data_IF_544583958959
#
_entry.id   IF_544583958959
#
_cell.length_a   1.000
_cell.length_b   1.000
_cell.length_c   1.000
_cell.angle_alpha   90.00
_cell.angle_beta   90.00
_cell.angle_gamma   90.00
#
_symmetry.space_group_name_H-M   'P 1'
#
loop_
_entity.id
_entity.type
_entity.pdbx_description
1 polymer ?
#
# COMPACT_ATOMS: atom_id res chain seq x y z
N UNK A 1 11.74 -22.41 -5.27
CA UNK A 1 10.27 -23.38 -4.49
C UNK A 1 10.56 -22.19 -3.37
N UNK A 2 12.01 -22.21 -2.45
CA UNK A 2 12.04 -21.76 -1.27
C UNK A 2 12.04 -20.01 -1.41
N UNK A 3 12.44 -19.60 -2.58
CA UNK A 3 12.24 -17.72 -3.02
C UNK A 3 11.02 -17.60 -3.01
N UNK A 4 9.85 -18.15 -3.69
CA UNK A 4 8.93 -18.36 -4.33
C UNK A 4 7.96 -18.18 -2.64
N UNK A 5 8.01 -18.68 -2.12
CA UNK A 5 7.40 -19.47 -0.32
C UNK A 5 7.54 -17.81 0.33
N UNK A 6 9.12 -17.53 0.45
CA UNK A 6 9.71 -16.74 1.01
C UNK A 6 8.81 -14.89 0.76
N UNK A 7 8.70 -14.76 -0.84
CA UNK A 7 8.07 -13.62 -1.74
C UNK A 7 6.80 -13.77 -1.07
N UNK A 8 5.86 -15.09 -0.82
CA UNK A 8 4.79 -14.82 -0.65
C UNK A 8 4.26 -14.28 0.45
N UNK A 9 5.21 -14.99 1.20
CA UNK A 9 5.00 -14.36 3.10
C UNK A 9 5.46 -12.97 2.92
N UNK A 10 6.19 -12.17 2.28
CA UNK A 10 6.37 -10.93 2.58
C UNK A 10 5.44 -10.20 1.57
N UNK A 11 4.92 -10.42 0.81
CA UNK A 11 3.17 -9.97 0.25
C UNK A 11 2.41 -10.00 1.31
N UNK A 12 1.99 -10.93 1.78
CA UNK A 12 0.97 -11.36 2.74
C UNK A 12 1.43 -9.99 3.82
N UNK A 13 2.75 -10.55 4.36
CA UNK A 13 3.07 -9.39 5.39
C UNK A 13 2.98 -7.53 4.41
N UNK A 14 2.90 -7.64 4.02
CA UNK A 14 2.91 -6.39 3.45
C UNK A 14 1.75 -5.66 3.22
N UNK A 15 1.07 -6.40 2.35
CA UNK A 15 -0.48 -6.35 2.13
C UNK A 15 -1.08 -6.11 3.74
N UNK A 16 -0.98 -7.52 4.56
CA UNK A 16 -1.29 -6.64 6.01
C UNK A 16 -1.20 -5.45 6.67
N UNK A 17 0.34 -5.08 6.32
CA UNK A 17 0.35 -3.68 7.15
C UNK A 17 0.24 -2.69 6.09
N UNK A 18 0.29 -2.63 4.84
CA UNK A 18 -0.51 -1.53 3.82
C UNK A 18 -2.07 -1.71 3.96
N UNK A 19 -2.59 -2.67 3.99
CA UNK A 19 -4.05 -2.80 4.49
C UNK A 19 -4.62 -2.12 5.65
N UNK A 20 -3.54 -1.79 6.15
CA UNK A 20 -4.02 -1.05 7.42
C UNK A 20 -5.21 0.24 7.17
N UNK A 21 -4.65 1.00 6.24
CA UNK A 21 -5.69 2.62 6.00
C UNK A 21 -7.07 2.14 4.76
N UNK A 22 -7.05 0.95 4.51
CA UNK A 22 -7.77 0.57 3.80
C UNK A 22 -8.69 -0.35 4.65
N UNK A 23 -8.30 -1.12 6.06
CA UNK A 23 -8.91 -2.24 7.11
C UNK A 23 -9.48 -0.89 8.03
N UNK A 24 -9.10 0.44 8.11
CA UNK A 24 -9.63 1.45 9.04
C UNK A 24 -10.45 1.81 8.77
N UNK A 25 -10.28 2.50 6.76
CA UNK A 25 -11.78 3.22 6.57
C UNK A 25 -12.96 2.35 6.76
N UNK A 26 -12.65 0.57 5.97
CA UNK A 26 -14.09 0.45 5.88
C UNK A 26 -14.27 0.16 7.39
N UNK A 27 -13.64 0.33 8.63
CA UNK A 27 -14.02 -0.05 9.82
C UNK A 27 -14.79 1.62 9.97
N UNK A 28 -14.59 2.45 10.24
CA UNK A 28 -15.26 3.99 10.28
C UNK A 28 -15.93 4.33 9.23
N UNK A 29 -16.44 3.56 8.11
CA UNK A 29 -17.36 4.06 6.95
C UNK A 29 -18.27 3.12 7.67
N UNK A 30 -17.82 1.74 8.01
CA UNK A 30 -19.23 0.89 8.69
C UNK A 30 -20.08 1.29 9.26
N UNK A 31 -19.43 2.23 10.52
CA UNK A 31 -19.79 3.24 11.19
C UNK A 31 -21.55 3.64 11.21
N UNK A 32 -21.25 4.33 9.68
CA UNK A 32 -22.00 5.45 9.54
C UNK A 32 -23.29 4.31 8.75
N UNK A 33 -23.20 2.97 8.49
CA UNK A 33 -24.61 2.51 8.53
C UNK A 33 -25.51 2.38 9.67
N UNK A 34 -26.64 1.93 9.91
CA UNK A 34 -27.35 1.66 11.32
C UNK A 34 -27.13 0.24 11.46
N UNK A 35 -27.32 0.48 13.15
CA UNK A 35 -26.23 -0.37 14.60
C UNK A 35 -26.26 -2.06 14.06
N UNK A 36 -27.78 -2.51 13.92
CA UNK A 36 -27.90 -3.41 13.21
C UNK A 36 -27.29 -3.97 11.79
N UNK A 37 -26.76 -3.43 10.88
CA UNK A 37 -26.39 -3.56 9.58
C UNK A 37 -24.58 -3.81 9.29
N UNK A 38 -24.10 -2.79 10.72
CA UNK A 38 -22.54 -2.33 10.41
C UNK A 38 -21.72 -3.31 10.79
N UNK A 39 -21.84 -4.66 10.88
CA UNK A 39 -21.29 -6.10 10.83
C UNK A 39 -20.97 -6.45 9.80
N UNK A 40 -22.31 -6.96 9.43
CA UNK A 40 -22.94 -7.44 7.83
C UNK A 40 -22.04 -6.45 6.90
N UNK A 41 -22.44 -4.94 7.03
CA UNK A 41 -21.40 -3.60 5.69
C UNK A 41 -20.12 -4.22 5.61
N UNK A 42 -19.59 -4.61 6.59
CA UNK A 42 -18.09 -4.57 6.68
C UNK A 42 -17.71 -5.54 6.22
N UNK A 43 -18.38 -6.92 6.89
CA UNK A 43 -18.09 -8.31 5.93
C UNK A 43 -18.01 -8.18 4.75
N UNK A 44 -19.59 -7.69 4.29
CA UNK A 44 -19.74 -7.34 2.81
C UNK A 44 -18.65 -6.84 1.95
N UNK A 45 -18.67 -5.65 2.37
CA UNK A 45 -17.35 -4.38 1.70
C UNK A 45 -16.00 -5.32 1.58
N UNK A 46 -15.64 -5.83 2.64
CA UNK A 46 -14.14 -6.93 2.91
C UNK A 46 -14.44 -7.71 1.57
N UNK A 47 -15.74 -8.57 1.63
CA UNK A 47 -15.62 -9.49 0.56
C UNK A 47 -15.40 -9.26 -1.25
N UNK A 48 -16.23 -8.00 -1.27
CA UNK A 48 -16.24 -7.34 -2.48
C UNK A 48 -14.82 -7.03 -2.40
N UNK A 49 -14.65 -6.14 -1.83
CA UNK A 49 -12.73 -5.95 -1.54
C UNK A 49 -11.69 -7.02 -2.16
N UNK A 50 -11.94 -7.72 -2.03
CA UNK A 50 -10.97 -9.03 -2.17
C UNK A 50 -11.44 -9.31 -3.69
N UNK A 51 -12.57 -9.29 -4.00
CA UNK A 51 -12.62 -10.13 -5.43
C UNK A 51 -12.63 -8.56 -6.55
N UNK A 52 -12.63 -7.96 -6.34
CA UNK A 52 -12.37 -6.27 -7.01
C UNK A 52 -10.77 -6.12 -7.03
N UNK A 53 -10.21 -6.44 -6.06
CA UNK A 53 -8.50 -6.43 -6.08
C UNK A 53 -7.74 -7.30 -7.18
N UNK A 54 -8.74 -8.47 -6.93
CA UNK A 54 -8.14 -10.08 -7.75
C UNK A 54 -8.77 -9.28 -9.41
N UNK A 55 -9.63 -8.74 -9.98
CA UNK A 55 -9.82 -8.17 -10.91
C UNK A 55 -9.28 -6.82 -11.21
N UNK A 56 -8.60 -5.92 -10.30
CA UNK A 56 -7.79 -5.14 -10.60
C UNK A 56 -6.54 -5.52 -11.03
N UNK A 57 -6.03 -6.53 -10.27
CA UNK A 57 -4.91 -7.20 -10.21
C UNK A 57 -4.99 -7.97 -12.30
N UNK A 58 -5.86 -8.39 -11.99
CA UNK A 58 -5.78 -8.97 -13.62
C UNK A 58 -6.02 -7.94 -14.67
N UNK A 59 -6.60 -6.77 -14.02
CA UNK A 59 -6.65 -5.37 -15.42
C UNK A 59 -5.18 -5.18 -15.61
N UNK A 60 -4.44 -4.53 -14.19
CA UNK A 60 -3.40 -3.99 -14.40
C UNK A 60 -1.97 -4.70 -14.97
N UNK A 61 -1.95 -6.12 -14.51
CA UNK A 61 -0.91 -7.29 -14.88
C UNK A 61 -1.64 -7.35 -16.59
N UNK A 62 -2.60 -7.46 -17.02
CA UNK A 62 -2.91 -7.36 -18.62
C UNK A 62 -2.59 -6.57 -19.25
N UNK A 63 -2.74 -5.00 -18.95
CA UNK A 63 -2.48 -3.87 -19.44
C UNK A 63 -0.53 -3.75 -19.61
N UNK A 64 -0.02 -4.03 -18.32
CA UNK A 64 1.08 -4.33 -18.21
C UNK A 64 2.24 -5.14 -19.57
N UNK A 65 1.53 -6.06 -19.36
CA UNK A 65 1.37 -7.55 -20.14
C UNK A 65 1.39 -6.74 -22.17
N UNK A 66 0.20 -6.34 -22.04
CA UNK A 66 -0.24 -5.56 -23.38
C UNK A 66 1.02 -4.26 -23.56
N UNK A 67 1.41 -3.39 -22.85
CA UNK A 67 2.07 -2.62 -23.56
C UNK A 67 3.79 -2.70 -22.93
N UNK A 68 4.14 -4.11 -23.27
CA UNK A 68 5.68 -4.71 -22.83
C UNK A 68 6.34 -4.70 -24.36
N UNK A 69 5.03 -4.43 -25.75
CA UNK A 69 6.17 -4.13 -26.81
C UNK A 69 6.71 -2.24 -26.59
N UNK A 70 7.80 -1.93 -26.97
CA UNK A 70 7.92 -0.78 -26.96
C UNK A 70 7.41 0.35 -28.31
N UNK A 71 6.66 1.25 -27.83
CA UNK A 71 6.08 2.04 -28.68
C UNK A 71 7.11 3.29 -29.02
N UNK A 72 7.44 2.64 -30.36
CA UNK A 72 8.50 3.17 -31.08
C UNK A 72 8.42 4.94 -31.56
N UNK A 73 7.45 5.18 -31.01
CA UNK A 73 7.44 6.82 -30.86
C UNK A 73 7.97 7.66 -29.94
N UNK A 74 8.04 6.80 -28.36
CA UNK A 74 8.43 7.00 -27.10
C UNK A 74 9.95 6.94 -26.69
N UNK A 75 10.91 7.08 -27.78
CA UNK A 75 12.24 6.94 -27.59
C UNK A 75 12.86 7.96 -28.18
N UNK A 76 13.45 8.72 -27.63
CA UNK A 76 13.86 9.81 -27.61
C UNK A 76 15.14 9.99 -26.64
N UNK A 77 15.91 11.32 -27.29
CA UNK A 77 17.25 11.36 -26.15
C UNK A 77 17.66 13.45 -26.67
N UNK A 78 17.51 13.71 -25.57
CA UNK A 78 18.10 15.56 -25.40
C UNK A 78 19.60 15.30 -25.22
N UNK A 79 20.55 15.27 -26.46
CA UNK A 79 21.92 15.36 -26.73
C UNK A 79 22.23 13.96 -25.81
N UNK A 80 23.83 14.12 -25.71
CA UNK A 80 24.46 13.21 -24.87
C UNK A 80 24.42 13.05 -23.53
N UNK A 81 23.21 13.74 -23.04
CA UNK A 81 23.19 13.43 -21.41
C UNK A 81 22.08 13.02 -21.16
N UNK A 82 20.96 12.65 -22.09
CA UNK A 82 19.57 11.85 -21.39
C UNK A 82 19.12 11.03 -22.55
N UNK A 83 19.45 9.86 -22.22
CA UNK A 83 18.81 8.81 -23.93
C UNK A 83 17.37 8.00 -23.12
N UNK A 84 16.15 7.82 -23.26
CA UNK A 84 15.00 6.95 -22.52
C UNK A 84 14.45 6.31 -23.53
N UNK A 85 13.98 5.06 -23.73
CA UNK A 85 13.30 4.01 -24.64
C UNK A 85 12.31 3.99 -23.49
N UNK A 86 11.05 4.88 -23.57
CA UNK A 86 9.80 4.16 -22.68
C UNK A 86 8.87 3.02 -23.41
N UNK A 87 8.85 1.95 -22.78
CA UNK A 87 7.83 1.07 -23.05
C UNK A 87 6.41 1.35 -22.21
N UNK A 88 5.04 1.00 -22.32
CA UNK A 88 4.44 1.43 -21.73
C UNK A 88 4.20 0.57 -19.86
N UNK A 89 4.80 -0.48 -20.02
CA UNK A 89 5.54 -0.88 -18.71
C UNK A 89 6.29 0.10 -17.92
N UNK A 90 7.36 0.47 -18.32
CA UNK A 90 7.86 1.33 -17.71
C UNK A 90 7.92 2.32 -17.20
N UNK A 91 6.78 3.24 -18.17
CA UNK A 91 5.43 4.51 -17.61
C UNK A 91 4.58 4.29 -16.36
N UNK A 92 3.95 2.90 -16.93
CA UNK A 92 3.07 2.31 -15.88
C UNK A 92 3.42 2.67 -13.92
N UNK A 93 5.22 1.77 -14.08
CA UNK A 93 5.90 1.73 -13.04
C UNK A 93 6.61 2.97 -12.35
N UNK A 94 6.97 3.77 -13.45
CA UNK A 94 7.29 5.27 -13.19
C UNK A 94 6.08 6.10 -12.19
N UNK A 95 5.16 5.79 -13.47
CA UNK A 95 3.98 6.96 -12.81
C UNK A 95 3.40 6.10 -11.70
N UNK A 96 3.23 5.23 -11.37
CA UNK A 96 2.95 4.15 -10.50
C UNK A 96 3.38 4.89 -8.96
N UNK A 97 4.94 4.28 -9.56
CA UNK A 97 5.99 4.89 -8.25
C UNK A 97 5.79 5.96 -7.79
N UNK A 98 5.97 7.17 -8.88
CA UNK A 98 5.85 8.41 -7.90
C UNK A 98 4.89 8.70 -7.70
N UNK A 99 3.45 8.30 -7.97
CA UNK A 99 2.04 8.66 -7.66
C UNK A 99 2.20 8.19 -5.78
N UNK A 100 2.73 6.40 -5.82
CA UNK A 100 2.93 6.54 -4.74
C UNK A 100 3.87 6.91 -3.59
N UNK A 101 5.15 7.87 -3.64
CA UNK A 101 5.95 8.25 -2.92
C UNK A 101 5.15 9.79 -3.01
N UNK A 102 4.14 10.51 -3.87
CA UNK A 102 3.61 11.55 -3.84
C UNK A 102 3.02 11.46 -2.97
N UNK A 103 2.02 10.81 -2.40
CA UNK A 103 0.67 9.74 -1.71
C UNK A 103 0.96 9.79 -0.34
N UNK A 104 2.46 9.19 -0.26
CA UNK A 104 3.08 8.55 1.02
C UNK A 104 3.69 10.56 1.74
N UNK A 105 4.82 11.00 1.11
CA UNK A 105 4.60 12.23 1.48
C UNK A 105 3.74 12.94 2.09
N UNK A 106 2.65 13.05 1.13
CA UNK A 106 1.92 13.94 1.60
C UNK A 106 1.00 13.64 2.89
N UNK A 107 0.60 12.25 3.21
CA UNK A 107 0.30 12.24 4.24
C UNK A 107 1.00 12.10 5.21
N UNK A 108 2.23 11.91 5.04
CA UNK A 108 2.96 11.98 6.21
C UNK A 108 3.34 13.61 6.57
N UNK A 109 3.48 14.34 5.76
CA UNK A 109 3.38 15.80 5.98
C UNK A 109 2.03 16.11 6.59
N UNK A 110 0.39 15.69 6.31
CA UNK A 110 -0.50 16.32 7.23
C UNK A 110 -0.33 15.30 8.41
N UNK A 111 0.13 14.18 8.50
CA UNK A 111 -0.06 14.16 10.03
C UNK A 111 1.42 14.81 10.78
N UNK A 112 2.23 15.11 10.14
CA UNK A 112 3.21 15.96 11.16
C UNK A 112 2.85 17.49 11.32
N UNK A 113 1.79 18.15 10.36
CA UNK A 113 1.23 19.46 10.24
C UNK A 113 -0.12 19.47 11.34
N UNK A 114 -0.62 18.34 11.84
CA UNK A 114 -2.12 18.29 12.31
C UNK A 114 -1.28 18.18 13.40
N UNK A 115 -0.51 18.74 14.75
CA UNK A 115 -0.10 18.54 16.07
C UNK A 115 -1.22 19.70 16.84
N UNK A 116 -2.62 19.87 16.03
CA UNK A 116 -3.70 20.86 16.72
C UNK A 116 -5.05 20.26 16.47
N UNK A 117 -5.53 18.92 15.95
CA UNK A 117 -6.48 18.03 15.89
C UNK A 117 -6.68 17.33 16.52
N UNK A 118 -7.04 17.55 18.22
CA UNK A 118 -8.33 16.89 18.71
C UNK A 118 -8.89 16.76 17.50
N UNK A 119 -9.68 15.76 17.39
CA UNK A 119 -11.05 15.36 16.77
C UNK A 119 -11.46 15.96 15.11
N UNK A 120 -11.16 15.73 14.35
CA UNK A 120 -12.02 15.89 13.05
C UNK A 120 -12.14 14.28 12.16
N UNK A 121 -12.74 13.44 13.02
CA UNK A 121 -13.30 12.19 12.23
C UNK A 121 -14.26 12.55 12.81
N UNK A 122 -15.06 13.55 12.02
CA UNK A 122 -16.30 13.74 11.45
C UNK A 122 -16.99 13.19 12.43
N UNK A 123 -17.44 13.72 13.55
CA UNK A 123 -18.01 13.56 14.67
C UNK A 123 -19.04 14.70 15.27
N UNK A 124 -19.20 15.45 14.48
CA UNK A 124 -20.16 16.81 14.68
C UNK A 124 -21.09 16.51 13.90
N UNK A 125 -22.26 16.44 14.29
CA UNK A 125 -24.04 16.96 13.98
C UNK A 125 -25.12 16.69 12.52
N UNK A 126 -25.38 15.62 12.82
CA UNK A 126 -26.30 15.60 11.98
C UNK A 126 -26.87 14.71 10.80
N UNK A 127 -25.81 14.34 10.29
CA UNK A 127 -25.22 13.38 9.15
C UNK A 127 -26.26 12.22 9.48
N UNK A 128 -27.46 12.36 8.54
CA UNK A 128 -28.63 11.47 8.21
C UNK A 128 -27.73 9.51 7.96
N UNK A 129 -28.06 8.91 8.67
CA UNK A 129 -27.56 7.52 8.49
C UNK A 129 -27.60 6.74 6.71
N UNK A 130 -26.52 7.00 6.54
CA UNK A 130 -25.99 6.50 5.14
C UNK A 130 -27.01 5.15 4.63
N UNK A 131 -27.84 4.86 4.09
CA UNK A 131 -27.83 3.46 3.45
C UNK A 131 -27.39 2.45 3.26
N UNK A 132 -26.60 1.30 4.14
CA UNK A 132 -26.15 0.21 4.19
C UNK A 132 -25.84 -0.14 2.61
N UNK A 133 -26.40 0.27 1.21
CA UNK A 133 -25.68 -0.06 0.11
C UNK A 133 -24.65 1.31 0.14
N UNK A 134 -25.15 2.40 0.23
CA UNK A 134 -24.17 3.79 -0.17
C UNK A 134 -23.26 3.53 0.63
N UNK A 135 -23.13 2.59 2.03
CA UNK A 135 -21.63 2.55 2.91
C UNK A 135 -20.91 1.70 1.72
N UNK A 136 -21.46 0.51 2.18
CA UNK A 136 -21.18 -0.38 0.62
C UNK A 136 -20.66 0.05 -0.63
N UNK A 137 -21.06 0.79 -0.95
CA UNK A 137 -20.57 1.26 -2.20
C UNK A 137 -19.13 2.29 -1.90
N UNK A 138 -19.07 2.91 -1.06
CA UNK A 138 -18.39 4.25 -1.02
C UNK A 138 -17.03 3.73 0.00
N UNK A 139 -16.83 1.76 0.65
CA UNK A 139 -15.89 1.21 0.92
C UNK A 139 -15.89 0.97 -0.55
N UNK A 140 -16.20 0.08 -1.21
CA UNK A 140 -15.65 -0.61 -2.49
C UNK A 140 -15.29 0.65 -3.48
N UNK A 141 -15.08 2.22 -3.53
CA UNK A 141 -14.70 2.83 -4.69
C UNK A 141 -13.59 3.32 -3.38
N UNK A 142 -13.58 3.74 -2.68
CA UNK A 142 -12.11 4.01 -1.75
C UNK A 142 -11.11 2.95 -1.78
N UNK A 143 -11.53 1.73 -1.83
CA UNK A 143 -10.97 0.44 -1.79
C UNK A 143 -10.22 0.24 -3.11
N UNK A 144 -11.16 0.53 -4.31
CA UNK A 144 -10.37 0.06 -5.71
C UNK A 144 -9.20 0.83 -5.71
N UNK A 145 -9.51 2.61 -5.01
CA UNK A 145 -8.13 3.96 -5.36
C UNK A 145 -7.27 2.93 -4.53
N UNK A 146 -7.56 2.45 -3.08
CA UNK A 146 -6.29 2.09 -2.66
C UNK A 146 -5.42 1.36 -2.64
N UNK A 147 -6.29 -0.19 -3.51
CA UNK A 147 -5.55 -1.50 -3.93
C UNK A 147 -4.79 -1.12 -4.91
N UNK A 148 -5.05 -0.06 -5.70
CA UNK A 148 -4.06 0.32 -6.77
C UNK A 148 -2.46 0.71 -6.15
N UNK A 149 -1.78 0.96 -5.03
CA UNK A 149 -0.79 0.85 -4.61
C UNK A 149 -0.12 -0.16 -3.93
N UNK A 150 -0.87 -0.72 -3.26
CA UNK A 150 -0.98 -2.53 -2.99
C UNK A 150 -0.62 -2.96 -3.94
N UNK A 151 -1.39 -3.26 -5.26
CA UNK A 151 -1.05 -4.06 -6.01
C UNK A 151 0.16 -3.35 -7.40
N UNK A 152 0.39 -2.37 -7.80
CA UNK A 152 1.82 -2.18 -8.04
C UNK A 152 3.04 -2.36 -6.74
N UNK A 153 2.81 -2.59 -5.34
CA UNK A 153 3.86 -2.95 -4.89
C UNK A 153 4.24 -4.36 -4.63
N UNK A 154 3.00 -5.27 -5.11
CA UNK A 154 2.80 -6.51 -5.11
C UNK A 154 4.07 -6.64 -6.49
N UNK A 155 3.49 -6.00 -8.17
CA UNK A 155 3.95 -5.93 -8.86
C UNK A 155 5.46 -5.88 -9.26
N UNK A 156 6.11 -4.87 -8.54
CA UNK A 156 7.23 -4.61 -8.24
C UNK A 156 8.00 -5.58 -7.41
N UNK A 157 7.93 -5.70 -6.70
CA UNK A 157 8.29 -7.11 -5.84
C UNK A 157 8.22 -8.49 -6.65
N UNK A 158 7.28 -8.88 -7.47
CA UNK A 158 7.58 -10.21 -8.12
C UNK A 158 7.67 -9.62 -9.81
N UNK A 159 8.72 -8.45 -10.04
CA UNK A 159 8.94 -8.48 -11.37
C UNK A 159 10.22 -9.11 -11.40
N UNK A 160 10.95 -10.03 -11.06
CA UNK A 160 12.09 -10.87 -10.67
C UNK A 160 11.20 -12.38 -11.52
N UNK A 161 10.64 -12.52 -11.32
CA UNK A 161 9.76 -14.28 -11.49
C UNK A 161 9.15 -13.86 -12.82
N UNK A 162 10.51 -14.34 -13.88
CA UNK A 162 10.35 -14.95 -15.33
C UNK A 162 8.60 -15.64 -15.77
N UNK A 163 8.46 -15.86 -15.05
CA UNK A 163 7.24 -16.81 -15.72
C UNK A 163 6.01 -16.00 -14.69
N UNK A 164 5.87 -14.93 -15.90
CA UNK A 164 4.27 -13.66 -15.18
C UNK A 164 2.87 -14.55 -14.82
N UNK A 165 2.71 -15.98 -15.01
CA UNK A 165 1.59 -16.46 -14.84
C UNK A 165 1.79 -17.15 -13.28
N UNK A 166 3.33 -17.15 -12.78
CA UNK A 166 3.33 -17.64 -11.46
C UNK A 166 3.84 -16.32 -10.60
N UNK A 167 3.80 -15.08 -11.23
CA UNK A 167 3.96 -14.13 -10.27
C UNK A 167 2.52 -13.96 -10.17
N UNK A 168 1.35 -13.46 -11.16
CA UNK A 168 0.02 -13.34 -11.07
C UNK A 168 -0.32 -14.12 -10.04
N UNK A 169 -0.20 -16.01 -9.66
CA UNK A 169 -0.67 -16.38 -9.18
C UNK A 169 -0.33 -16.49 -7.35
N UNK A 170 0.69 -15.88 -7.61
CA UNK A 170 1.50 -15.57 -6.06
C UNK A 170 0.89 -14.16 -5.68
N UNK A 171 0.79 -13.37 -6.38
CA UNK A 171 0.33 -12.19 -6.02
C UNK A 171 -1.37 -12.03 -5.33
N UNK A 172 -2.24 -13.30 -6.19
CA UNK A 172 -3.78 -13.73 -6.02
C UNK A 172 -4.21 -14.05 -4.73
N UNK A 173 -2.85 -15.10 -4.61
CA UNK A 173 -2.91 -16.41 -3.24
C UNK A 173 -2.49 -15.08 -1.73
N UNK A 174 -2.11 -13.88 -1.72
CA UNK A 174 -1.50 -12.57 -1.22
C UNK A 174 -2.75 -12.71 -1.07
N UNK A 175 -3.27 -11.72 -2.17
CA UNK A 175 -4.47 -11.13 -1.84
C UNK A 175 -5.82 -11.50 -1.34
N UNK A 176 -6.14 -13.06 -1.59
CA UNK A 176 -7.18 -13.73 -0.62
C UNK A 176 -6.61 -14.22 0.41
N UNK A 177 -4.95 -14.71 1.11
CA UNK A 177 -4.66 -15.14 2.19
C UNK A 177 -4.53 -13.36 3.46
N UNK A 178 -4.29 -12.54 2.95
CA UNK A 178 -4.59 -11.46 3.60
C UNK A 178 -5.65 -10.63 3.86
N UNK A 179 -6.68 -11.41 2.62
CA UNK A 179 -7.88 -10.58 2.82
C UNK A 179 -9.16 -11.41 3.67
N UNK A 180 -8.71 -13.07 3.83
CA UNK A 180 -9.38 -14.07 4.27
C UNK A 180 -8.98 -13.68 5.98
N UNK A 181 -7.37 -13.38 6.63
CA UNK A 181 -6.99 -12.80 7.36
C UNK A 181 -7.93 -11.81 8.06
N UNK A 182 -7.88 -10.44 7.20
CA UNK A 182 -8.37 -9.50 7.29
C UNK A 182 -10.06 -9.61 7.54
N UNK A 183 -10.88 -10.57 7.41
CA UNK A 183 -12.09 -11.33 7.31
C UNK A 183 -12.47 -11.54 8.87
N UNK A 184 -11.29 -12.46 9.44
CA UNK A 184 -11.77 -13.35 10.33
C UNK A 184 -11.00 -12.19 11.57
N UNK A 185 -9.86 -11.29 11.17
CA UNK A 185 -9.83 -10.44 12.40
C UNK A 185 -10.15 -8.98 12.34
N UNK A 186 -10.98 -8.85 11.63
CA UNK A 186 -12.17 -7.36 10.88
C UNK A 186 -12.05 -6.89 12.25
N UNK A 187 -12.67 -7.10 13.63
CA UNK A 187 -13.58 -6.45 14.63
C UNK A 187 -11.96 -6.13 15.60
N UNK A 188 -11.40 -7.65 15.58
CA UNK A 188 -9.88 -6.80 16.44
C UNK A 188 -8.70 -6.55 16.27
N UNK A 189 -8.74 -6.13 15.07
CA UNK A 189 -7.34 -5.24 13.99
C UNK A 189 -8.26 -4.23 14.01
N UNK A 190 -9.49 -3.99 13.38
CA UNK A 190 -9.87 -2.44 13.71
C UNK A 190 -9.81 -1.71 15.43
N UNK A 191 -10.30 -2.08 16.25
CA UNK A 191 -9.77 -1.68 17.43
C UNK A 191 -8.38 -1.84 18.20
N UNK A 192 -7.52 -2.44 17.57
CA UNK A 192 -6.18 -2.40 17.99
C UNK A 192 -5.54 -1.43 17.23
N UNK A 193 -6.10 -1.14 15.72
CA UNK A 193 -5.29 -0.25 15.23
C UNK A 193 -6.28 1.37 15.37
N UNK A 194 -6.81 1.29 15.35
CA UNK A 194 -7.69 2.63 16.48
C UNK A 194 -6.97 3.02 17.83
N UNK A 195 -6.61 1.88 18.55
CA UNK A 195 -5.58 2.55 19.97
C UNK A 195 -4.23 2.76 19.81
N UNK A 196 -3.84 2.39 18.44
CA UNK A 196 -2.49 2.05 18.00
C UNK A 196 -1.99 2.90 16.58
N UNK A 197 -2.37 4.22 16.66
CA UNK A 197 -1.80 4.93 15.34
C UNK A 197 -0.21 4.99 14.98
N UNK A 198 0.84 4.66 15.82
CA UNK A 198 1.59 4.45 15.57
C UNK A 198 2.38 3.42 14.12
N UNK A 199 0.86 2.30 14.23
CA UNK A 199 1.55 1.25 13.06
C UNK A 199 1.39 2.36 11.96
N UNK A 200 -0.20 2.99 11.64
CA UNK A 200 -0.01 3.60 10.35
C UNK A 200 1.22 4.34 9.63
N UNK A 201 1.97 4.99 10.70
CA UNK A 201 3.15 5.55 10.08
C UNK A 201 3.84 4.33 9.63
N UNK A 202 4.51 3.33 10.02
CA UNK A 202 5.30 2.46 9.86
C UNK A 202 4.86 1.62 8.50
N UNK A 203 3.33 2.07 7.95
CA UNK A 203 2.81 1.65 6.70
C UNK A 203 3.08 2.54 5.55
N UNK A 204 2.97 4.09 6.25
CA UNK A 204 3.72 5.13 5.04
C UNK A 204 4.86 4.90 5.00
N UNK A 205 5.91 4.79 5.92
CA UNK A 205 7.16 4.78 5.20
C UNK A 205 7.67 3.64 4.38
N UNK A 206 6.69 2.46 4.56
CA UNK A 206 7.08 1.13 3.69
C UNK A 206 6.13 1.47 2.19
N UNK A 207 5.03 2.03 2.60
CA UNK A 207 4.96 2.57 1.07
C UNK A 207 5.76 3.31 0.23
N UNK A 208 6.07 4.48 1.40
CA UNK A 208 7.59 5.26 0.65
C UNK A 208 8.61 4.55 -0.03
N UNK A 209 9.01 3.50 0.57
CA UNK A 209 10.07 2.81 0.04
C UNK A 209 9.83 1.69 -1.31
N UNK A 210 8.78 1.46 -1.27
CA UNK A 210 8.27 0.78 -2.00
C UNK A 210 7.77 1.43 -3.29
N UNK A 211 7.89 3.33 -3.42
CA UNK A 211 7.45 4.18 -4.20
C UNK A 211 8.82 3.89 -4.76
N UNK A 212 9.94 4.53 -4.24
CA UNK A 212 11.31 4.45 -4.61
C UNK A 212 12.04 2.70 -4.98
N UNK A 213 11.41 2.32 -4.44
CA UNK A 213 11.87 0.38 -5.64
C UNK A 213 10.83 0.75 -6.97
N UNK A 214 9.99 1.20 -7.26
CA UNK A 214 8.90 1.11 -8.13
C UNK A 214 9.48 2.50 -9.56
N UNK A 215 10.12 3.49 -8.67
CA UNK A 215 10.72 4.55 -9.45
C UNK A 215 12.09 3.86 -9.85
N UNK A 216 13.11 3.42 -9.03
CA UNK A 216 13.86 2.58 -9.76
C UNK A 216 13.93 1.75 -10.94
N UNK A 217 12.94 0.84 -10.81
CA UNK A 217 12.97 -0.10 -11.40
C UNK A 217 11.95 0.34 -12.77
N UNK A 218 11.16 1.30 -12.60
CA UNK A 218 10.70 1.99 -13.90
C UNK A 218 11.88 2.66 -14.34
N UNK A 219 12.67 3.12 -13.59
CA UNK A 219 13.82 3.76 -14.55
C UNK A 219 14.56 3.27 -15.26
N UNK A 220 15.08 1.82 -14.31
CA UNK A 220 15.76 1.34 -15.33
C UNK A 220 14.95 0.63 -16.43
N UNK A 221 13.36 0.48 -16.52
CA UNK A 221 12.86 -0.42 -17.63
C UNK A 221 12.98 0.75 -18.65
N UNK A 222 13.02 1.84 -18.51
CA UNK A 222 13.03 2.96 -19.23
C UNK A 222 14.33 3.35 -20.08
N UNK A 223 15.50 2.84 -19.69
CA UNK A 223 16.83 3.22 -19.94
C UNK A 223 17.35 4.73 -19.85
N UNK A 224 16.62 4.71 -18.64
CA UNK A 224 17.20 6.02 -18.14
C UNK A 224 18.74 6.22 -17.50
N UNK A 225 19.14 6.83 -18.38
CA UNK A 225 20.98 7.48 -17.95
C UNK A 225 21.01 9.21 -17.16
N UNK A 226 21.12 9.45 -15.73
CA UNK A 226 21.56 10.35 -15.57
C UNK A 226 22.37 10.07 -15.18
N UNK A 227 23.50 11.63 -15.41
CA UNK A 227 24.72 12.39 -15.44
C UNK A 227 25.49 11.06 -16.14
N UNK A 228 25.61 10.04 -16.94
CA UNK A 228 26.15 9.17 -17.74
C UNK A 228 26.46 7.46 -17.09
N UNK A 229 25.30 7.45 -15.99
CA UNK A 229 25.23 6.51 -15.09
C UNK A 229 23.30 5.98 -15.62
N UNK A 230 23.67 4.47 -15.58
CA UNK A 230 22.20 3.86 -15.72
C UNK A 230 21.71 3.45 -13.90
N UNK A 231 20.59 3.87 -14.39
CA UNK A 231 19.57 4.23 -13.01
C UNK A 231 19.48 1.76 -13.18
N UNK A 232 19.95 1.55 -11.59
CA UNK A 232 20.03 0.38 -11.68
C UNK A 232 18.61 -0.22 -10.40
N UNK A 233 17.99 -0.49 -10.59
CA UNK A 233 16.76 -0.78 -9.53
C UNK A 233 17.27 -1.58 -8.55
N UNK A 234 16.56 -0.81 -7.38
CA UNK A 234 16.54 -1.26 -5.91
C UNK A 234 16.67 -3.04 -5.67
N UNK A 235 17.90 -3.83 -4.94
CA UNK A 235 17.84 -5.04 -5.15
C UNK A 235 16.84 -5.20 -3.79
N UNK A 236 15.76 -6.57 -3.95
CA UNK A 236 14.97 -7.09 -3.30
C UNK A 236 15.57 -7.50 -1.82
N UNK A 237 16.74 -7.78 -1.21
CA UNK A 237 17.82 -8.05 -0.28
C UNK A 237 17.71 -6.97 0.44
N UNK A 238 17.83 -5.64 -0.35
CA UNK A 238 17.74 -3.83 0.03
C UNK A 238 16.63 -3.93 0.53
N UNK A 239 15.83 -3.95 -0.06
CA UNK A 239 13.97 -3.66 0.25
C UNK A 239 13.92 -4.34 1.32
N UNK A 240 14.17 -6.05 1.37
CA UNK A 240 13.81 -6.72 2.84
C UNK A 240 14.90 -6.16 3.99
N UNK A 241 16.16 -5.80 3.51
CA UNK A 241 16.70 -5.26 4.99
C UNK A 241 16.34 -4.35 5.13
N UNK A 242 15.78 -3.17 4.54
CA UNK A 242 15.53 -1.87 5.50
C UNK A 242 13.74 -2.01 5.90
N UNK A 243 12.88 -2.80 5.32
CA UNK A 243 11.68 -3.36 5.74
C UNK A 243 12.01 -3.72 7.68
N UNK A 244 13.15 -4.59 7.61
CA UNK A 244 13.41 -5.54 8.62
C UNK A 244 14.35 -4.18 9.74
N UNK A 245 15.10 -3.28 9.20
CA UNK A 245 15.20 -2.48 9.86
C UNK A 245 14.05 -1.36 10.30
N UNK A 246 13.12 -1.09 9.70
CA UNK A 246 12.33 0.06 9.81
C UNK A 246 11.36 -0.82 11.11
N UNK A 247 11.38 -1.86 10.88
CA UNK A 247 10.57 -2.72 11.87
C UNK A 247 11.02 -2.57 13.13
N UNK A 248 11.94 -3.07 13.13
CA UNK A 248 13.07 -3.31 14.65
C UNK A 248 12.96 -1.50 14.95
N UNK A 249 13.34 -0.47 14.40
CA UNK A 249 13.15 0.88 15.05
C UNK A 249 11.86 1.03 15.07
N UNK A 250 10.66 0.85 14.84
CA UNK A 250 9.49 1.21 15.32
C UNK A 250 9.08 0.98 16.66
N UNK A 251 8.93 -0.81 16.94
CA UNK A 251 9.33 -1.49 17.88
C UNK A 251 10.19 -0.93 19.30
N UNK A 252 11.71 -0.64 19.32
CA UNK A 252 11.97 -0.14 19.84
C UNK A 252 11.80 1.64 19.72
N UNK A 253 11.10 2.30 19.53
CA UNK A 253 10.70 3.38 19.53
C UNK A 253 9.31 2.97 20.31
N UNK A 254 8.47 2.53 19.75
CA UNK A 254 7.43 2.07 20.75
C UNK A 254 7.34 2.02 21.90
N UNK A 255 8.60 1.20 22.40
CA UNK A 255 8.87 0.68 23.79
C UNK A 255 9.70 1.78 24.49
N UNK A 256 10.33 2.49 23.82
CA UNK A 256 10.98 3.55 24.64
C UNK A 256 9.68 5.00 24.92
N UNK A 257 8.93 4.96 23.82
CA UNK A 257 7.96 6.23 24.60
C UNK A 257 7.32 5.40 25.67
N UNK A 258 6.60 4.09 25.34
CA UNK A 258 5.83 3.76 26.59
C UNK A 258 6.63 3.96 27.93
N UNK A 259 8.04 3.92 27.88
CA UNK A 259 8.71 3.91 29.12
C UNK A 259 8.25 5.37 29.39
N UNK A 260 8.75 6.27 28.51
CA UNK A 260 8.62 7.87 28.72
C UNK A 260 7.71 8.13 29.19
N UNK A 261 6.04 7.84 28.92
CA UNK A 261 4.75 7.91 29.39
C UNK A 261 4.51 7.59 30.65
N UNK A 262 5.31 6.07 31.02
CA UNK A 262 5.44 5.96 32.39
C UNK A 262 6.13 6.70 33.44
N UNK A 263 7.16 7.15 32.91
CA UNK A 263 8.20 7.99 33.90
C UNK A 263 7.69 9.42 34.11
N UNK A 264 6.82 10.10 33.18
CA UNK A 264 6.15 10.98 33.24
C UNK A 264 4.49 10.82 34.11
N UNK A 265 4.05 9.69 33.90
CA UNK A 265 2.58 9.18 34.86
C UNK A 265 3.79 9.09 36.68
N UNK A 266 4.59 8.88 36.43
CA UNK A 266 5.26 8.44 38.08
C UNK A 266 5.35 9.55 38.19
N UNK A 267 6.58 10.84 37.85
CA UNK A 267 6.53 12.39 38.63
C UNK A 267 5.18 12.89 38.67
N UNK A 268 3.98 12.17 38.27
CA UNK A 268 2.81 13.63 38.52
C UNK A 268 2.15 13.13 38.96
N UNK A 269 2.26 11.84 39.95
CA UNK A 269 1.98 11.34 41.30
C UNK A 269 2.50 11.21 42.58
#
# INVERSE_FOLDING_TARGET
>A
MLENIFTLLMLVLLQAVLGFDNLLYISLESKKAPEGEQKRVRKVGILIAIVLRIVLLFVLVSIIGFFKEPFSFLTGGIGDILHFAFNGHSIIVLVGGGFIIYTAIKEIWHMISNHDLEHDVEGGDGKRLKSANAVITSIVIMNLVFSFDSILAAIGLTSHLENTTAAFIIMAIAIVASGLLMLVLADKISSFLAKNRMYEVLGLFILFIVGIMLVTEGGHLAHINIFGENIVPMSKTTFYFVLAVLVIVDVVQGRYQKKLLKEQAAKNK
#
